data_IF_393650481706
#
_entry.id   IF_393650481706
#
_cell.length_a   1.000
_cell.length_b   1.000
_cell.length_c   1.000
_cell.angle_alpha   90.00
_cell.angle_beta   90.00
_cell.angle_gamma   90.00
#
_symmetry.space_group_name_H-M   'P 1'
#
loop_
_entity.id
_entity.type
_entity.pdbx_description
1 polymer ?
#
# COMPACT_ATOMS: atom_id res chain seq x y z
N UNK A 1 -21.09 -23.64 -30.71
CA UNK A 1 -20.80 -23.04 -29.74
C UNK A 1 -20.68 -21.80 -29.19
N UNK A 2 -21.45 -22.46 -27.90
CA UNK A 2 -22.83 -21.06 -27.14
C UNK A 2 -21.76 -20.23 -26.86
N UNK A 3 -21.80 -18.84 -26.92
CA UNK A 3 -21.18 -17.93 -26.36
C UNK A 3 -22.18 -17.48 -25.23
N UNK A 4 -21.10 -18.00 -23.63
CA UNK A 4 -22.08 -17.28 -22.03
C UNK A 4 -22.17 -15.95 -22.16
N UNK A 5 -22.79 -15.00 -22.27
CA UNK A 5 -22.28 -13.76 -22.12
C UNK A 5 -21.87 -13.56 -21.13
N UNK A 6 -21.40 -12.09 -20.59
CA UNK A 6 -20.83 -11.54 -18.98
C UNK A 6 -22.06 -12.15 -17.86
N UNK A 7 -23.11 -11.99 -18.32
CA UNK A 7 -24.33 -11.40 -17.15
C UNK A 7 -24.92 -12.42 -16.85
N UNK A 8 -24.94 -13.46 -17.68
CA UNK A 8 -25.09 -14.89 -17.62
C UNK A 8 -23.92 -15.47 -16.36
N UNK A 9 -23.41 -15.44 -17.25
CA UNK A 9 -21.91 -15.28 -15.84
C UNK A 9 -22.23 -15.49 -14.36
N UNK A 10 -22.20 -13.97 -14.27
CA UNK A 10 -22.46 -13.37 -13.18
C UNK A 10 -23.62 -13.85 -12.25
N UNK A 11 -24.40 -14.29 -12.97
CA UNK A 11 -25.96 -14.82 -12.40
C UNK A 11 -25.72 -16.00 -12.03
N UNK A 12 -24.91 -16.85 -12.39
CA UNK A 12 -24.39 -18.51 -12.57
C UNK A 12 -23.82 -18.52 -10.92
N UNK A 13 -22.44 -17.56 -10.88
CA UNK A 13 -21.83 -17.53 -9.92
C UNK A 13 -22.41 -17.22 -8.38
N UNK A 14 -22.92 -16.16 -8.55
CA UNK A 14 -24.17 -15.31 -7.25
C UNK A 14 -24.94 -16.20 -6.89
N UNK A 15 -25.40 -17.05 -7.65
CA UNK A 15 -26.65 -17.79 -7.28
C UNK A 15 -25.87 -19.21 -6.93
N UNK A 16 -24.57 -19.28 -7.20
CA UNK A 16 -24.15 -20.88 -6.38
C UNK A 16 -23.10 -20.34 -5.02
N UNK A 17 -22.71 -19.26 -5.34
CA UNK A 17 -21.89 -18.68 -3.56
C UNK A 17 -23.22 -18.43 -2.65
N UNK A 18 -24.48 -18.09 -2.99
CA UNK A 18 -25.46 -17.37 -2.03
C UNK A 18 -26.07 -19.08 -1.59
N UNK A 19 -26.52 -20.08 -2.53
CA UNK A 19 -27.19 -21.34 -2.17
C UNK A 19 -25.99 -22.15 -1.52
N UNK A 20 -24.67 -22.32 -2.10
CA UNK A 20 -23.89 -23.20 -1.17
C UNK A 20 -24.05 -22.99 0.30
N UNK A 21 -23.34 -23.82 1.34
CA UNK A 21 -23.21 -24.20 2.60
C UNK A 21 -21.65 -24.05 2.24
N UNK A 22 -21.27 -22.46 2.94
CA UNK A 22 -19.98 -22.05 3.49
C UNK A 22 -19.17 -22.75 4.51
N UNK A 23 -18.07 -23.37 4.43
CA UNK A 23 -17.58 -24.43 5.56
C UNK A 23 -17.56 -23.11 6.88
N UNK A 24 -16.84 -21.98 6.89
CA UNK A 24 -16.09 -21.43 7.52
C UNK A 24 -17.92 -21.14 8.80
N UNK A 25 -18.96 -20.51 8.03
CA UNK A 25 -20.01 -19.97 8.75
C UNK A 25 -21.31 -21.49 9.11
N UNK A 26 -21.16 -22.31 8.40
CA UNK A 26 -21.77 -23.75 8.11
C UNK A 26 -23.04 -23.01 8.07
N UNK A 27 -23.40 -22.61 7.05
CA UNK A 27 -24.48 -21.64 6.31
C UNK A 27 -24.32 -21.36 5.14
N UNK A 28 -25.51 -21.10 4.46
CA UNK A 28 -25.65 -20.62 2.87
C UNK A 28 -25.93 -19.24 3.35
N UNK A 29 -25.68 -18.26 2.49
CA UNK A 29 -25.39 -17.07 2.59
C UNK A 29 -26.63 -16.60 2.66
N UNK A 30 -27.38 -17.04 1.89
CA UNK A 30 -28.89 -16.44 1.40
C UNK A 30 -29.87 -17.07 3.04
N UNK A 31 -29.31 -17.64 4.01
CA UNK A 31 -30.29 -18.35 5.21
C UNK A 31 -29.78 -17.39 6.27
N UNK A 32 -28.83 -16.31 6.11
CA UNK A 32 -28.02 -15.32 7.10
C UNK A 32 -29.68 -14.34 7.42
N UNK A 33 -29.86 -14.81 8.86
CA UNK A 33 -30.76 -13.56 9.46
C UNK A 33 -29.96 -12.93 10.16
N UNK A 34 -30.18 -11.09 10.03
CA UNK A 34 -29.63 -10.23 11.16
C UNK A 34 -29.54 -10.94 12.76
N UNK A 35 -30.45 -11.62 13.70
CA UNK A 35 -30.20 -12.19 14.74
C UNK A 35 -29.32 -13.15 14.86
N UNK A 36 -28.63 -13.64 13.51
CA UNK A 36 -27.56 -14.62 13.94
C UNK A 36 -26.11 -13.69 13.38
N UNK A 37 -26.40 -13.37 12.51
CA UNK A 37 -24.80 -12.23 11.95
C UNK A 37 -24.03 -11.86 13.22
N UNK A 38 -24.48 -11.18 14.23
CA UNK A 38 -23.14 -11.29 15.06
C UNK A 38 -22.14 -12.10 15.47
N UNK A 39 -23.45 -13.44 15.98
CA UNK A 39 -22.48 -14.67 16.47
C UNK A 39 -21.94 -15.03 14.89
N UNK A 40 -21.99 -14.77 14.03
CA UNK A 40 -20.98 -15.72 12.57
C UNK A 40 -19.75 -14.48 12.22
N UNK A 41 -20.37 -13.53 12.58
CA UNK A 41 -18.87 -12.17 12.50
C UNK A 41 -17.84 -12.71 13.41
N UNK A 42 -18.58 -13.08 14.82
CA UNK A 42 -17.54 -12.81 16.19
C UNK A 42 -16.86 -14.52 15.63
N UNK A 43 -17.62 -15.13 15.58
CA UNK A 43 -16.62 -17.22 14.70
C UNK A 43 -16.23 -16.63 13.65
N UNK A 44 -16.33 -15.50 12.72
CA UNK A 44 -15.27 -15.52 11.60
C UNK A 44 -14.22 -14.72 11.87
N UNK A 45 -14.09 -13.61 12.37
CA UNK A 45 -13.14 -12.57 13.17
C UNK A 45 -12.69 -12.89 14.11
N UNK A 46 -12.44 -13.92 14.64
CA UNK A 46 -11.81 -14.48 15.82
C UNK A 46 -10.78 -14.12 16.37
N UNK A 47 -9.76 -14.11 14.95
CA UNK A 47 -8.12 -14.28 14.99
C UNK A 47 -8.00 -12.89 15.46
N UNK A 48 -6.62 -13.44 16.31
CA UNK A 48 -5.71 -12.62 17.23
C UNK A 48 -5.02 -11.44 16.17
N UNK A 49 -5.31 -10.19 16.04
CA UNK A 49 -4.36 -9.70 15.12
C UNK A 49 -3.49 -9.32 15.63
N UNK A 50 -2.14 -9.61 15.46
CA UNK A 50 -0.91 -9.71 16.03
C UNK A 50 -0.17 -9.19 14.83
N UNK A 51 0.15 -8.00 15.09
CA UNK A 51 1.28 -6.50 13.95
C UNK A 51 2.57 -7.69 14.29
N UNK A 52 2.89 -7.40 13.22
CA UNK A 52 3.97 -7.73 12.79
C UNK A 52 4.94 -6.70 13.22
N UNK A 53 6.12 -6.93 14.01
CA UNK A 53 7.20 -5.83 14.57
C UNK A 53 7.25 -4.68 13.12
N UNK A 54 7.64 -3.32 13.61
CA UNK A 54 8.28 -2.36 13.05
C UNK A 54 9.58 -2.57 12.73
N UNK A 55 9.98 -2.36 11.03
CA UNK A 55 10.97 -2.22 10.53
C UNK A 55 11.60 -1.03 10.65
N UNK A 56 10.81 0.22 10.20
CA UNK A 56 11.01 1.33 10.34
C UNK A 56 11.03 2.14 11.75
N UNK A 57 11.65 3.24 12.11
CA UNK A 57 11.36 4.39 13.18
C UNK A 57 11.25 5.38 13.00
N UNK A 58 10.00 5.74 13.63
CA UNK A 58 9.83 7.17 13.66
C UNK A 58 11.73 8.36 13.76
N UNK A 59 11.71 8.75 12.51
CA UNK A 59 12.86 9.66 12.03
C UNK A 59 13.67 9.09 11.03
N UNK A 60 13.75 7.81 10.95
CA UNK A 60 13.93 7.00 9.51
C UNK A 60 13.78 8.18 7.93
N UNK A 61 14.91 8.06 7.36
CA UNK A 61 14.64 8.67 6.24
C UNK A 61 14.19 7.62 4.92
N UNK A 62 13.26 7.66 4.33
CA UNK A 62 12.62 6.86 3.41
C UNK A 62 12.24 7.46 1.95
N UNK A 63 12.53 6.76 0.96
CA UNK A 63 11.70 6.74 -0.36
C UNK A 63 10.69 5.75 -0.66
N UNK A 64 9.34 6.33 -1.22
CA UNK A 64 8.38 5.28 -1.59
C UNK A 64 8.41 4.73 -3.38
N UNK A 65 7.99 3.81 -3.01
CA UNK A 65 7.83 3.49 -4.16
C UNK A 65 6.64 3.91 -5.53
N UNK A 66 7.31 3.98 -6.84
CA UNK A 66 6.41 4.02 -8.13
C UNK A 66 5.22 3.36 -8.35
N UNK A 67 4.08 3.80 -8.36
CA UNK A 67 3.24 3.23 -9.28
C UNK A 67 3.98 2.62 -10.29
N UNK A 68 3.96 1.09 -10.86
CA UNK A 68 4.20 0.57 -12.28
C UNK A 68 3.28 0.69 -12.79
N UNK A 69 3.19 1.32 -14.46
CA UNK A 69 2.60 0.81 -15.74
C UNK A 69 2.41 -0.38 -16.19
N UNK A 70 1.80 -1.41 -16.84
CA UNK A 70 2.42 -2.76 -17.29
C UNK A 70 3.37 -2.59 -18.49
N UNK A 71 3.41 -1.50 -19.05
CA UNK A 71 4.55 -0.98 -20.27
C UNK A 71 5.56 -0.09 -19.66
N UNK A 72 5.94 -0.34 -17.94
CA UNK A 72 6.90 0.58 -17.64
C UNK A 72 8.65 -0.14 -17.67
N UNK A 73 9.74 0.18 -18.48
CA UNK A 73 10.75 -0.18 -18.85
C UNK A 73 11.37 -0.35 -17.67
N UNK A 74 12.56 -1.38 -17.58
CA UNK A 74 12.88 -1.77 -16.39
C UNK A 74 14.08 -1.19 -15.43
N UNK A 75 14.72 0.39 -16.95
CA UNK A 75 15.94 0.94 -16.16
C UNK A 75 15.32 1.82 -15.74
N UNK A 76 14.06 2.23 -15.58
CA UNK A 76 13.72 3.33 -14.23
C UNK A 76 13.76 3.15 -13.20
N UNK A 77 14.16 3.48 -12.55
CA UNK A 77 14.29 3.64 -10.22
C UNK A 77 12.62 2.92 -9.90
N UNK A 78 12.08 2.18 -9.39
CA UNK A 78 11.17 2.45 -9.10
C UNK A 78 10.58 2.68 -7.65
N UNK A 79 11.27 4.02 -7.25
CA UNK A 79 11.33 4.52 -5.99
C UNK A 79 11.34 6.32 -6.61
N UNK A 80 10.67 6.52 -6.00
CA UNK A 80 10.57 8.15 -5.66
C UNK A 80 12.29 8.78 -5.96
N UNK A 81 12.09 10.12 -6.36
CA UNK A 81 13.80 10.63 -5.78
C UNK A 81 13.29 11.39 -4.72
N UNK A 82 12.62 12.22 -4.45
CA UNK A 82 12.22 12.56 -3.18
C UNK A 82 12.99 11.96 -2.03
N UNK A 83 12.99 12.43 -0.79
CA UNK A 83 13.19 11.57 0.56
C UNK A 83 12.60 12.14 1.76
N UNK A 84 11.59 10.93 1.91
CA UNK A 84 10.35 11.32 3.23
C UNK A 84 11.02 10.54 4.48
N UNK A 85 10.57 11.96 5.27
CA UNK A 85 10.86 11.05 7.17
C UNK A 85 9.33 10.21 7.65
N UNK A 86 9.47 9.60 8.19
CA UNK A 86 8.81 8.89 8.63
C UNK A 86 8.29 9.95 10.23
N UNK A 87 7.56 10.16 10.46
CA UNK A 87 6.79 11.06 11.53
C UNK A 87 6.27 10.30 12.67
N UNK A 88 5.15 9.21 12.30
CA UNK A 88 4.64 8.06 12.94
C UNK A 88 4.56 6.86 12.38
N UNK A 89 4.77 5.99 13.52
CA UNK A 89 4.60 4.35 13.21
C UNK A 89 3.44 4.15 13.93
N UNK A 90 2.26 3.67 12.95
CA UNK A 90 0.94 3.20 13.77
C UNK A 90 0.79 1.73 13.47
N UNK A 91 0.70 1.33 14.97
CA UNK A 91 0.10 -0.46 15.07
C UNK A 91 -1.25 -0.57 14.36
N UNK A 92 -1.24 -0.53 13.07
CA UNK A 92 -2.19 -1.29 12.66
C UNK A 92 -1.27 -2.56 12.15
N UNK A 93 -3.16 -3.36 11.61
CA UNK A 93 -2.82 -4.81 11.44
C UNK A 93 -3.12 -4.27 9.64
N UNK A 94 -1.45 -4.41 8.79
CA UNK A 94 -0.60 -4.30 8.86
C UNK A 94 -0.20 -3.40 9.29
N UNK A 95 1.27 -2.82 9.72
CA UNK A 95 1.68 -1.65 10.28
C UNK A 95 1.43 -0.35 9.38
N UNK A 96 1.30 0.67 9.43
CA UNK A 96 1.32 1.84 8.49
C UNK A 96 1.74 2.93 9.17
N UNK A 97 2.91 3.59 8.34
CA UNK A 97 4.04 5.09 8.42
C UNK A 97 3.12 6.18 7.66
N UNK A 98 3.13 7.27 8.68
CA UNK A 98 2.80 8.21 8.36
C UNK A 98 4.20 9.27 7.70
N UNK A 99 4.04 9.72 6.79
CA UNK A 99 5.51 10.11 5.99
C UNK A 99 5.63 12.48 6.10
N UNK A 100 6.70 12.79 5.74
CA UNK A 100 6.52 14.26 6.03
C UNK A 100 7.26 14.41 4.93
N UNK A 101 7.17 15.23 3.67
CA UNK A 101 8.08 15.74 2.79
C UNK A 101 9.68 16.80 3.74
N UNK A 102 10.51 17.05 2.74
CA UNK A 102 11.45 17.87 3.57
C UNK A 102 11.06 19.50 3.39
N UNK A 103 9.85 19.91 3.28
CA UNK A 103 9.16 21.44 3.58
C UNK A 103 8.65 20.99 5.12
N UNK A 104 8.54 20.49 5.93
CA UNK A 104 8.10 19.57 7.01
C UNK A 104 6.37 19.87 6.65
N UNK A 105 5.82 19.38 5.35
CA UNK A 105 4.05 19.09 5.05
C UNK A 105 4.14 17.63 5.41
N UNK A 106 3.20 17.37 6.14
CA UNK A 106 2.45 15.74 6.46
C UNK A 106 1.93 15.56 5.18
N UNK A 107 2.44 14.12 4.52
CA UNK A 107 1.65 13.44 3.31
C UNK A 107 0.19 12.70 3.54
N UNK A 108 -0.47 12.72 2.87
CA UNK A 108 -1.87 12.52 3.61
C UNK A 108 -2.03 10.83 3.37
N UNK A 109 -2.34 10.21 4.37
CA UNK A 109 -2.91 8.73 3.68
C UNK A 109 -1.49 7.71 4.67
N UNK A 110 -1.55 6.84 5.29
CA UNK A 110 -0.33 5.87 5.81
C UNK A 110 -0.32 5.02 4.62
N UNK A 111 1.47 5.12 4.48
CA UNK A 111 2.21 4.25 4.04
C UNK A 111 2.77 2.58 4.32
N UNK A 112 2.33 1.26 3.86
CA UNK A 112 2.36 0.18 4.27
C UNK A 112 4.25 0.14 4.29
N UNK A 113 4.45 -0.78 4.63
CA UNK A 113 6.06 -1.22 4.76
C UNK A 113 6.96 -1.27 3.57
N UNK A 114 5.99 -2.16 2.86
CA UNK A 114 6.76 -3.03 1.28
C UNK A 114 6.64 -1.41 0.25
N UNK A 115 6.08 -0.29 1.09
CA UNK A 115 6.05 0.70 -0.08
C UNK A 115 6.89 1.77 -0.31
N UNK A 116 7.91 1.50 0.78
CA UNK A 116 9.32 2.26 1.34
C UNK A 116 10.15 1.70 1.44
N UNK A 117 11.15 2.56 1.29
CA UNK A 117 12.62 2.00 1.26
C UNK A 117 13.81 2.93 1.75
N UNK A 118 14.08 2.28 2.89
CA UNK A 118 15.12 3.04 3.86
C UNK A 118 16.50 3.94 2.93
N UNK A 119 16.62 5.20 3.18
CA UNK A 119 17.87 6.05 2.55
C UNK A 119 19.16 5.84 3.60
N UNK A 120 20.03 5.50 3.01
CA UNK A 120 21.18 5.29 3.96
C UNK A 120 21.75 6.97 3.80
N UNK A 121 21.58 7.60 2.75
CA UNK A 121 22.27 8.88 2.63
C UNK A 121 21.67 10.03 2.17
N UNK A 122 20.71 10.30 3.21
CA UNK A 122 19.75 11.12 2.83
C UNK A 122 20.16 12.80 2.09
N UNK A 123 21.23 13.65 2.23
CA UNK A 123 21.93 13.85 2.14
C UNK A 123 22.44 14.07 0.32
N UNK A 124 22.26 13.07 0.03
CA UNK A 124 22.61 12.99 -1.80
C UNK A 124 21.56 13.24 -3.02
N UNK A 125 21.84 13.72 -3.42
CA UNK A 125 20.68 14.25 -4.80
C UNK A 125 21.49 13.87 -6.05
N UNK A 126 20.29 13.40 -6.81
CA UNK A 126 20.92 13.10 -8.03
C UNK A 126 20.71 15.00 -8.95
N UNK A 127 21.90 15.18 -9.60
CA UNK A 127 21.82 16.28 -10.42
C UNK A 127 21.95 15.55 -11.81
N UNK A 128 20.72 16.35 -12.81
CA UNK A 128 20.35 16.03 -14.54
C UNK A 128 22.12 16.64 -15.17
N UNK A 129 22.04 17.75 -14.40
CA UNK A 129 23.20 18.66 -15.30
C UNK A 129 23.85 19.46 -14.41
N UNK A 130 25.19 19.68 -14.73
CA UNK A 130 25.83 20.57 -13.80
C UNK A 130 25.82 21.86 -14.89
N UNK A 131 25.17 23.33 -14.50
CA UNK A 131 25.27 23.92 -15.09
C UNK A 131 26.48 25.45 -15.31
N UNK A 132 26.84 25.02 -13.86
CA UNK A 132 27.80 25.89 -14.15
C UNK A 132 28.39 26.33 -12.66
N UNK A 133 29.92 26.88 -12.51
CA UNK A 133 30.39 26.91 -11.31
C UNK A 133 31.01 28.39 -11.26
N UNK A 134 30.44 28.80 -9.61
CA UNK A 134 31.29 29.94 -9.43
C UNK A 134 31.64 30.01 -8.09
N UNK A 135 33.11 30.29 -8.10
CA UNK A 135 33.79 30.22 -6.42
C UNK A 135 33.40 28.87 -6.22
N UNK A 136 32.90 28.86 -4.76
CA UNK A 136 32.46 27.29 -4.22
C UNK A 136 30.58 27.13 -4.41
N UNK A 137 30.30 27.51 -5.40
CA UNK A 137 28.68 27.77 -5.95
C UNK A 137 28.53 27.21 -7.00
N UNK A 138 27.79 25.93 -6.89
CA UNK A 138 27.91 25.22 -8.08
C UNK A 138 25.96 25.43 -9.05
N UNK A 139 25.89 25.84 -10.01
CA UNK A 139 24.49 25.74 -10.60
C UNK A 139 24.37 24.20 -11.00
N UNK A 140 23.15 23.71 -10.55
CA UNK A 140 22.45 22.87 -11.01
C UNK A 140 21.32 22.63 -12.10
N UNK A 141 20.75 21.92 -12.58
CA UNK A 141 19.41 21.55 -13.03
C UNK A 141 19.65 20.59 -12.95
N UNK A 142 18.32 20.21 -11.71
CA UNK A 142 17.47 18.92 -10.85
C UNK A 142 16.66 18.16 -12.12
N UNK A 143 16.65 16.72 -11.76
CA UNK A 143 15.73 15.86 -13.40
C UNK A 143 14.37 16.26 -13.32
#
# INVERSE_FOLDING_TARGET
MAIIDGSTCYHVLSRRNNTRKHRTIDMRPIDVIPAIADKLLTTVYNHIKIAAPARFKTGDSVHVSKFKTIFEKGYIPNWTMEVFKIIKVQKTNPMTYLLQDSYGKSIAGGFYEYELHRVVNPDVYLVEKVLGKRRNEVYVKWL
#
